data_IF_097345537653
#
_entry.id   IF_097345537653
#
_cell.length_a   1.000
_cell.length_b   1.000
_cell.length_c   1.000
_cell.angle_alpha   90.00
_cell.angle_beta   90.00
_cell.angle_gamma   90.00
#
_symmetry.space_group_name_H-M   'P 1'
#
loop_
_entity.id
_entity.type
_entity.pdbx_description
1 polymer ?
#
# COMPACT_ATOMS: atom_id res chain seq x y z
N UNK A 1 -32.93 62.25 -0.80
CA UNK A 1 -32.62 60.97 -0.10
C UNK A 1 -32.50 60.11 -0.60
N UNK A 2 -31.13 59.84 -0.49
CA UNK A 2 -30.20 58.10 -1.39
C UNK A 2 -30.46 57.46 -0.25
N UNK A 3 -30.56 56.24 -0.77
CA UNK A 3 -30.50 55.28 0.07
C UNK A 3 -29.31 54.34 0.32
N UNK A 4 -28.53 54.49 1.64
CA UNK A 4 -27.46 53.90 2.15
C UNK A 4 -27.24 52.34 2.12
N UNK A 5 -25.95 51.91 1.58
CA UNK A 5 -26.42 50.60 1.07
C UNK A 5 -25.17 49.80 2.44
N UNK A 6 -26.51 48.99 3.20
CA UNK A 6 -25.93 47.90 3.98
C UNK A 6 -25.18 46.73 3.32
N UNK A 7 -23.61 46.15 3.10
CA UNK A 7 -23.01 45.19 2.99
C UNK A 7 -23.16 43.90 4.33
N UNK A 8 -24.45 42.87 3.96
CA UNK A 8 -23.94 42.07 5.01
C UNK A 8 -23.14 40.81 4.12
N UNK A 9 -22.08 41.07 4.50
CA UNK A 9 -21.07 40.07 4.02
C UNK A 9 -21.02 38.75 5.21
N UNK A 10 -21.84 37.68 4.83
CA UNK A 10 -22.07 36.28 5.52
C UNK A 10 -20.82 35.98 5.43
N UNK A 11 -19.57 35.75 6.35
CA UNK A 11 -18.95 34.68 6.56
C UNK A 11 -19.09 33.55 6.58
N UNK A 12 -18.97 32.93 5.11
CA UNK A 12 -18.61 31.29 5.23
C UNK A 12 -17.71 30.66 5.28
N UNK A 13 -17.57 30.19 6.88
CA UNK A 13 -16.41 29.55 7.58
C UNK A 13 -16.03 28.24 6.36
N UNK A 14 -14.88 28.57 6.30
CA UNK A 14 -14.00 27.25 5.59
C UNK A 14 -13.78 26.18 6.67
N UNK A 15 -14.51 25.20 6.20
CA UNK A 15 -14.26 23.99 7.19
C UNK A 15 -13.58 23.05 6.17
N UNK A 16 -11.96 23.27 6.22
CA UNK A 16 -10.89 22.70 5.36
C UNK A 16 -11.07 21.19 6.62
N UNK A 17 -11.85 19.93 6.15
CA UNK A 17 -11.44 18.63 6.73
C UNK A 17 -11.17 17.69 5.75
N UNK A 18 -9.27 17.69 5.62
CA UNK A 18 -9.24 16.88 4.99
C UNK A 18 -8.04 16.69 5.32
N UNK A 19 -7.81 15.96 6.61
CA UNK A 19 -6.83 15.15 7.23
C UNK A 19 -7.67 13.44 6.99
N UNK A 20 -6.58 12.44 6.28
CA UNK A 20 -6.97 11.65 6.11
C UNK A 20 -6.38 10.54 7.46
N UNK A 21 -7.47 9.99 8.03
CA UNK A 21 -7.13 9.34 9.43
C UNK A 21 -6.44 8.70 9.04
N UNK A 22 -5.12 8.40 9.94
CA UNK A 22 -4.38 7.06 10.14
C UNK A 22 -5.35 6.50 10.87
N UNK A 23 -5.33 4.80 10.35
CA UNK A 23 -6.20 4.28 11.44
C UNK A 23 -6.11 4.03 12.61
N UNK A 24 -6.42 4.18 13.41
CA UNK A 24 -6.17 4.36 14.89
C UNK A 24 -6.50 3.13 16.15
N UNK A 25 -5.73 1.91 15.83
CA UNK A 25 -6.70 0.52 16.55
C UNK A 25 -6.97 1.28 18.20
N UNK A 26 -6.65 1.93 18.68
CA UNK A 26 -6.87 2.55 19.99
C UNK A 26 -7.90 2.31 20.50
N UNK A 27 -9.02 2.50 19.46
CA UNK A 27 -10.55 2.15 19.90
C UNK A 27 -11.18 0.75 19.18
N UNK A 28 -10.52 -0.02 18.78
CA UNK A 28 -10.75 -1.15 18.43
C UNK A 28 -10.63 -2.20 19.86
N UNK A 29 -11.95 -3.13 20.05
CA UNK A 29 -11.70 -4.59 20.99
C UNK A 29 -10.33 -5.05 20.88
N UNK A 30 -9.41 -5.43 22.23
CA UNK A 30 -8.26 -6.21 21.75
C UNK A 30 -8.50 -7.44 21.25
N UNK A 31 -9.05 -8.38 21.30
CA UNK A 31 -9.56 -9.56 20.05
C UNK A 31 -9.44 -9.24 19.08
N UNK A 32 -10.09 -7.79 18.39
CA UNK A 32 -10.04 -7.42 17.31
C UNK A 32 -8.82 -6.95 16.95
N UNK A 33 -7.71 -6.64 18.00
CA UNK A 33 -6.29 -5.96 17.67
C UNK A 33 -5.60 -7.50 17.56
N UNK A 34 -5.71 -8.29 18.78
CA UNK A 34 -5.18 -9.50 18.40
C UNK A 34 -5.24 -10.28 17.20
N UNK A 35 -6.56 -10.09 16.50
CA UNK A 35 -6.82 -10.69 15.03
C UNK A 35 -5.88 -10.52 14.07
N UNK A 36 -6.12 -8.97 13.84
CA UNK A 36 -5.71 -7.83 12.90
C UNK A 36 -3.99 -8.71 13.00
N UNK A 37 -3.59 -7.93 14.14
CA UNK A 37 -1.98 -8.86 14.12
C UNK A 37 -1.91 -10.12 14.00
N UNK A 38 -2.59 -11.22 14.13
CA UNK A 38 -2.56 -12.17 13.58
C UNK A 38 -2.08 -12.81 11.73
N UNK A 39 -2.92 -11.93 11.25
CA UNK A 39 -3.17 -11.56 9.96
C UNK A 39 -1.73 -10.68 9.06
N UNK A 40 -0.69 -10.89 9.58
CA UNK A 40 0.44 -10.55 9.06
C UNK A 40 0.88 -11.37 7.61
N UNK A 41 1.99 -10.65 6.67
CA UNK A 41 3.06 -11.21 6.12
C UNK A 41 4.22 -10.17 6.54
N UNK A 42 5.41 -11.17 5.99
CA UNK A 42 6.68 -11.30 5.88
C UNK A 42 7.22 -10.89 4.58
N UNK A 43 8.04 -9.84 4.46
CA UNK A 43 8.59 -9.03 2.88
C UNK A 43 10.15 -9.57 3.77
N UNK A 44 11.13 -10.33 3.09
CA UNK A 44 12.17 -10.55 3.11
C UNK A 44 12.92 -9.52 1.93
N UNK A 45 13.32 -8.71 1.97
CA UNK A 45 14.00 -7.83 0.90
C UNK A 45 15.53 -8.11 0.17
N UNK A 46 16.17 -9.35 1.18
CA UNK A 46 17.39 -10.10 0.67
C UNK A 46 17.02 -11.03 -0.01
N UNK A 47 15.90 -11.87 -0.13
CA UNK A 47 15.22 -12.68 -1.15
C UNK A 47 14.69 -12.10 -1.86
N UNK A 48 13.51 -11.07 -1.70
CA UNK A 48 12.42 -10.74 -2.80
C UNK A 48 11.37 -11.56 -2.46
N UNK A 49 11.30 -11.71 -1.51
CA UNK A 49 10.29 -12.87 -1.40
C UNK A 49 8.98 -12.01 -0.34
N UNK A 50 8.01 -12.39 -0.32
CA UNK A 50 6.84 -12.19 0.29
C UNK A 50 6.40 -13.73 1.11
N UNK A 51 6.30 -13.86 2.53
CA UNK A 51 5.80 -14.93 3.19
C UNK A 51 4.55 -15.13 3.73
N UNK A 52 3.77 -15.79 3.58
CA UNK A 52 2.59 -16.06 4.53
C UNK A 52 3.09 -16.77 5.83
N UNK A 53 2.63 -16.34 7.20
CA UNK A 53 3.28 -17.32 8.33
C UNK A 53 2.28 -17.74 8.93
N UNK A 54 0.77 -18.20 8.09
CA UNK A 54 0.00 -18.96 8.78
C UNK A 54 -0.31 -19.85 7.86
N UNK A 55 -0.07 -20.24 7.23
CA UNK A 55 0.18 -21.08 5.99
C UNK A 55 1.78 -21.81 5.36
N UNK A 56 2.72 -20.95 6.13
CA UNK A 56 3.82 -21.57 5.65
C UNK A 56 4.06 -21.64 4.17
N UNK A 57 3.91 -20.73 3.37
CA UNK A 57 4.14 -20.42 1.86
C UNK A 57 5.37 -19.05 1.74
N UNK A 58 5.86 -18.81 0.66
CA UNK A 58 6.65 -17.83 0.41
C UNK A 58 7.09 -17.49 -1.22
N UNK A 59 5.98 -16.40 -1.87
CA UNK A 59 6.45 -16.15 -2.95
C UNK A 59 7.40 -15.10 -3.42
N UNK A 60 7.88 -14.90 -4.82
CA UNK A 60 8.83 -14.16 -5.42
C UNK A 60 7.72 -13.04 -5.67
N UNK A 61 8.97 -11.78 -5.57
CA UNK A 61 8.24 -10.37 -5.11
C UNK A 61 8.84 -9.60 -6.20
N UNK A 62 8.74 -8.40 -6.91
CA UNK A 62 9.41 -7.41 -6.99
C UNK A 62 9.34 -6.43 -6.13
N UNK A 63 10.60 -5.76 -5.44
CA UNK A 63 11.12 -5.15 -4.72
C UNK A 63 11.80 -3.92 -5.47
N UNK A 64 11.87 -2.69 -4.35
CA UNK A 64 13.04 -1.59 -4.33
C UNK A 64 14.03 -1.67 -3.80
N UNK A 65 15.06 -1.10 -3.64
CA UNK A 65 16.18 -0.73 -2.92
C UNK A 65 15.94 0.45 -2.06
N UNK A 66 14.59 1.21 -1.98
CA UNK A 66 14.31 2.16 -1.38
C UNK A 66 12.92 1.35 -0.60
N UNK A 67 12.54 0.35 -0.90
CA UNK A 67 11.45 -0.47 0.38
C UNK A 67 11.50 0.14 1.50
N UNK A 68 11.33 0.22 2.22
CA UNK A 68 11.37 0.77 3.63
C UNK A 68 11.51 -0.67 4.29
N UNK A 69 11.94 -0.66 5.53
CA UNK A 69 12.13 -1.71 6.17
C UNK A 69 10.94 -1.19 8.04
N UNK A 70 10.49 -2.35 8.48
CA UNK A 70 9.65 -2.16 9.44
C UNK A 70 8.17 -2.67 9.20
N UNK A 71 7.90 -2.55 10.71
CA UNK A 71 5.80 -3.00 10.60
C UNK A 71 5.25 -2.12 10.50
N UNK A 72 4.49 -2.52 9.11
CA UNK A 72 3.49 -1.17 8.51
C UNK A 72 1.74 -1.68 8.64
N UNK A 73 1.01 -0.96 8.52
CA UNK A 73 -0.55 -1.22 8.66
C UNK A 73 -0.73 -1.06 7.19
N UNK A 74 -1.50 -2.25 6.83
CA UNK A 74 -1.99 -2.02 5.05
C UNK A 74 -3.34 -1.68 5.20
N UNK A 75 -3.56 -0.58 4.17
CA UNK A 75 -4.46 0.04 3.75
C UNK A 75 -5.08 -0.13 2.02
N UNK A 76 -6.15 -0.87 1.91
CA UNK A 76 -6.88 -0.71 0.65
C UNK A 76 -7.43 1.03 0.20
N UNK A 77 -6.42 1.24 -0.86
CA UNK A 77 -6.78 2.42 -1.74
C UNK A 77 -7.55 1.71 -3.05
N UNK A 78 -8.20 2.68 -3.49
CA UNK A 78 -9.13 2.90 -4.69
C UNK A 78 -7.95 3.55 -6.00
N UNK A 79 -8.16 3.31 -6.91
CA UNK A 79 -7.17 3.85 -7.98
C UNK A 79 -8.02 3.73 -10.01
N UNK A 80 -7.89 4.42 -10.30
CA UNK A 80 -8.48 4.02 -11.76
C UNK A 80 -7.02 4.26 -13.00
N UNK A 81 -5.49 4.81 -12.43
CA UNK A 81 -4.71 4.19 -12.82
C UNK A 81 -4.73 3.00 -13.98
N UNK A 82 -4.28 3.18 -14.86
CA UNK A 82 -4.17 1.65 -15.81
C UNK A 82 -3.05 0.90 -15.13
N UNK A 83 -3.39 -0.41 -15.02
CA UNK A 83 -2.08 -1.44 -15.08
C UNK A 83 -2.37 -1.95 -13.28
N UNK A 84 -2.94 -1.38 -12.65
CA UNK A 84 -3.36 -2.07 -11.27
C UNK A 84 -4.41 -2.40 -10.84
N UNK A 85 -5.47 -2.38 -11.64
CA UNK A 85 -6.41 -3.22 -11.66
C UNK A 85 -7.64 -2.67 -10.74
N UNK A 86 -7.46 -1.50 -9.99
CA UNK A 86 -8.65 -1.11 -9.41
C UNK A 86 -8.51 -0.74 -8.11
N UNK A 87 -7.63 -1.20 -7.47
CA UNK A 87 -7.00 -1.01 -6.05
C UNK A 87 -5.38 -0.85 -5.99
N UNK A 88 -4.59 -0.61 -4.76
CA UNK A 88 -3.58 -0.61 -4.47
C UNK A 88 -3.38 -1.20 -3.01
N UNK A 89 -2.58 -1.60 -2.44
CA UNK A 89 -2.79 -1.84 -0.88
C UNK A 89 -1.70 -1.12 -0.33
N UNK A 90 -1.92 0.11 0.16
CA UNK A 90 -0.61 1.07 0.53
C UNK A 90 -0.40 1.17 1.93
N UNK A 91 1.04 0.89 2.53
CA UNK A 91 1.42 0.93 3.62
C UNK A 91 2.44 1.90 4.52
N UNK A 92 3.19 2.64 3.31
CA UNK A 92 4.17 3.96 3.91
C UNK A 92 3.58 4.93 3.09
N UNK A 93 3.35 5.99 3.71
CA UNK A 93 3.45 7.28 2.92
C UNK A 93 4.69 8.34 3.57
N UNK A 94 4.98 8.71 2.97
CA UNK A 94 5.93 9.82 2.84
C UNK A 94 6.49 10.72 1.52
N UNK A 95 6.73 12.23 1.99
CA UNK A 95 7.08 12.89 1.13
C UNK A 95 6.12 12.57 -0.37
N UNK A 96 4.88 12.44 -0.38
CA UNK A 96 3.91 12.66 -1.50
C UNK A 96 3.84 10.83 -1.96
N UNK A 97 4.83 10.37 -1.68
CA UNK A 97 4.86 9.09 -2.35
C UNK A 97 4.48 7.91 -1.96
N UNK A 98 3.49 6.95 -1.99
CA UNK A 98 2.58 6.41 -1.08
C UNK A 98 3.49 4.71 -1.36
N UNK A 99 4.09 3.98 -0.71
CA UNK A 99 5.00 3.06 -0.68
C UNK A 99 3.55 1.33 -0.86
N UNK A 100 3.15 1.07 -1.94
CA UNK A 100 2.46 -0.49 -1.94
C UNK A 100 2.79 -1.32 -2.33
N UNK A 101 1.57 -2.24 -1.59
CA UNK A 101 1.55 -3.85 -2.48
C UNK A 101 0.78 -3.99 -3.79
N UNK A 102 1.30 -4.30 -4.58
CA UNK A 102 0.24 -4.25 -5.72
C UNK A 102 0.26 -5.09 -6.81
N UNK A 103 -0.76 -5.41 -7.82
CA UNK A 103 -0.30 -6.43 -8.69
C UNK A 103 1.02 -6.25 -10.14
N UNK A 104 1.41 -6.88 -10.17
CA UNK A 104 2.68 -6.95 -11.56
C UNK A 104 2.00 -5.65 -12.54
N UNK A 105 2.62 -4.73 -12.06
CA UNK A 105 2.38 -3.74 -13.67
C UNK A 105 2.91 -3.82 -15.11
N UNK A 106 2.35 -3.82 -16.50
CA UNK A 106 2.67 -4.62 -17.21
C UNK A 106 2.34 -3.87 -18.38
N UNK A 107 2.35 -2.60 -17.89
CA UNK A 107 2.58 -1.11 -19.17
C UNK A 107 3.44 -0.26 -20.16
N UNK A 108 4.95 -0.94 -19.19
CA UNK A 108 5.87 -1.22 -19.90
C UNK A 108 6.48 -2.68 -20.32
N UNK A 109 6.53 -3.43 -21.40
CA UNK A 109 7.11 -4.43 -21.75
C UNK A 109 8.56 -4.22 -21.64
N UNK A 110 9.19 -3.70 -21.87
CA UNK A 110 10.39 -3.53 -21.99
C UNK A 110 11.25 -3.61 -20.76
N UNK A 111 10.39 -3.60 -19.52
CA UNK A 111 10.78 -3.82 -17.99
C UNK A 111 10.81 -5.24 -18.21
N UNK A 112 9.89 -5.76 -18.56
CA UNK A 112 9.77 -7.90 -18.48
C UNK A 112 9.39 -8.13 -16.68
N UNK A 113 9.06 -7.51 -16.32
CA UNK A 113 8.41 -7.71 -14.85
C UNK A 113 7.68 -8.42 -15.17
N UNK A 114 7.37 -9.65 -16.13
CA UNK A 114 6.70 -11.18 -15.68
C UNK A 114 7.60 -11.89 -15.63
N UNK A 115 8.64 -12.15 -16.28
CA UNK A 115 9.70 -12.71 -16.46
C UNK A 115 10.61 -12.36 -15.34
N UNK A 116 10.76 -10.88 -14.55
CA UNK A 116 11.75 -11.44 -13.60
C UNK A 116 11.27 -11.80 -12.57
N UNK A 117 9.89 -11.59 -11.74
CA UNK A 117 9.11 -11.88 -10.67
C UNK A 117 9.84 -13.71 -11.14
N UNK A 118 9.20 -14.21 -11.89
CA UNK A 118 9.32 -15.80 -11.92
C UNK A 118 11.16 -15.78 -12.13
N UNK A 119 11.27 -15.87 -12.26
CA UNK A 119 13.97 -15.48 -12.19
C UNK A 119 13.76 -15.95 -11.11
N UNK A 120 14.55 -16.69 -10.65
CA UNK A 120 15.11 -17.56 -9.75
C UNK A 120 16.28 -16.59 -9.36
N UNK A 121 17.50 -15.76 -9.86
CA UNK A 121 17.98 -14.75 -9.40
C UNK A 121 17.05 -13.31 -8.97
N UNK A 122 17.53 -13.40 -7.76
CA UNK A 122 17.07 -12.39 -6.69
C UNK A 122 17.49 -11.08 -7.12
N UNK A 123 18.43 -10.72 -7.79
CA UNK A 123 18.34 -9.15 -8.64
C UNK A 123 17.71 -8.97 -9.76
N UNK A 124 17.25 -10.19 -10.37
CA UNK A 124 16.31 -9.60 -11.39
C UNK A 124 15.24 -9.08 -11.23
N UNK A 125 14.47 -9.44 -9.40
CA UNK A 125 13.48 -8.93 -8.78
C UNK A 125 13.85 -7.53 -7.86
N UNK A 126 14.93 -7.16 -8.24
CA UNK A 126 15.04 -5.89 -7.35
C UNK A 126 15.27 -4.38 -8.71
N UNK A 127 13.94 -4.10 -8.67
CA UNK A 127 13.38 -3.00 -9.92
C UNK A 127 12.94 -1.63 -9.25
N UNK A 128 11.99 -2.42 -8.74
CA UNK A 128 11.20 -1.03 -8.25
C UNK A 128 11.60 0.34 -7.54
N UNK A 129 11.15 1.20 -7.32
CA UNK A 129 11.00 2.34 -6.85
C UNK A 129 10.69 2.40 -5.19
N UNK A 130 10.61 1.36 -4.89
CA UNK A 130 10.18 0.58 -3.58
C UNK A 130 8.66 0.18 -3.15
N UNK A 131 7.75 0.00 -3.97
CA UNK A 131 6.55 -0.89 -3.67
C UNK A 131 6.91 -2.42 -4.30
N UNK A 132 6.02 -2.94 -3.71
CA UNK A 132 6.04 -4.32 -3.67
C UNK A 132 5.38 -4.99 -4.53
N UNK A 133 5.61 -5.65 -5.82
CA UNK A 133 5.08 -6.17 -6.92
C UNK A 133 4.74 -7.42 -6.72
N UNK A 134 3.11 -7.75 -6.73
CA UNK A 134 2.74 -9.50 -6.43
C UNK A 134 2.45 -10.25 -7.69
N UNK A 135 2.24 -11.26 -7.72
CA UNK A 135 1.34 -12.12 -8.62
C UNK A 135 0.09 -11.64 -8.06
N UNK A 136 -1.17 -11.99 -9.15
CA UNK A 136 -2.51 -11.54 -8.59
C UNK A 136 -3.19 -12.13 -8.08
N UNK A 137 -2.66 -13.62 -7.71
CA UNK A 137 -3.76 -14.64 -6.98
C UNK A 137 -2.86 -14.19 -5.51
N UNK A 138 -1.53 -13.45 -5.09
CA UNK A 138 -1.04 -13.33 -4.01
C UNK A 138 -1.85 -11.61 -3.64
N UNK A 139 -1.58 -11.08 -4.32
CA UNK A 139 -2.73 -9.88 -4.08
C UNK A 139 -3.79 -9.93 -3.50
N UNK A 140 -4.90 -10.53 -4.37
CA UNK A 140 -6.17 -11.31 -3.51
C UNK A 140 -5.91 -11.62 -2.45
N UNK A 141 -4.87 -12.20 -2.21
CA UNK A 141 -5.05 -13.08 -0.54
C UNK A 141 -4.50 -11.94 0.01
N UNK A 142 -3.39 -10.99 -0.23
CA UNK A 142 -2.78 -10.09 0.71
C UNK A 142 -4.56 -8.73 1.12
N UNK A 143 -5.44 -9.02 0.36
CA UNK A 143 -6.48 -8.43 1.07
C UNK A 143 -7.32 -9.22 2.24
N UNK A 144 -6.88 -9.63 2.67
CA UNK A 144 -7.31 -10.92 4.17
C UNK A 144 -6.08 -10.63 5.22
N UNK A 145 -5.36 -9.42 4.75
CA UNK A 145 -4.01 -9.09 6.11
C UNK A 145 -4.09 -7.77 6.13
N UNK A 146 -3.44 -7.77 7.37
CA UNK A 146 -3.82 -5.97 7.89
C UNK A 146 -2.36 -5.48 8.05
N UNK A 147 -1.15 -6.51 8.64
CA UNK A 147 0.28 -5.62 8.43
C UNK A 147 1.09 -6.70 7.57
N UNK A 148 2.08 -5.83 6.85
CA UNK A 148 3.53 -6.09 6.49
C UNK A 148 5.05 -6.24 7.55
N UNK A 149 5.40 -7.17 7.98
CA UNK A 149 6.52 -7.01 8.27
C UNK A 149 7.68 -7.07 7.18
N UNK A 150 8.17 -5.94 7.22
CA UNK A 150 9.85 -5.75 6.06
C UNK A 150 10.68 -5.35 6.85
N UNK A 151 11.65 -6.99 6.42
CA UNK A 151 12.87 -7.27 6.98
C UNK A 151 13.96 -7.28 5.90
#
# INVERSE_FOLDING_TARGET
MKRLKYALLLSLGLATMSGQALADDSQLPASVVQYMQSRRVVVDTSKAELCFPDTKDCHKVLIGKTTPKGTYRMTLHTTDKKGYGGDVIGFKEENGFLFALHRVWTQIPAEHRLQRIASDNVADRVMTNGCINVENAVYDRLKKYFYVDIV
#
